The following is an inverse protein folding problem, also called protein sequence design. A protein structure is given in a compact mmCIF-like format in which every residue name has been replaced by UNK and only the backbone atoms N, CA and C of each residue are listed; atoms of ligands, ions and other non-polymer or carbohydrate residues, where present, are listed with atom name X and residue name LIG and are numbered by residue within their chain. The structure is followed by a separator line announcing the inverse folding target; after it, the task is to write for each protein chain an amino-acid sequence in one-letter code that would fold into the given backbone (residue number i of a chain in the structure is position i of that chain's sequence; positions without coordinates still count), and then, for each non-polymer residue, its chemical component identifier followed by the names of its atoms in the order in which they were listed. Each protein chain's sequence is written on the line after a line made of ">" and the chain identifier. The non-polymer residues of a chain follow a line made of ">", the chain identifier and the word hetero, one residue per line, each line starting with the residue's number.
data_IF_298381970802
#
_entry.id   IF_298381970802
#
_cell.length_a   1.000
_cell.length_b   1.000
_cell.length_c   1.000
_cell.angle_alpha   90.00
_cell.angle_beta   90.00
_cell.angle_gamma   90.00
#
_symmetry.space_group_name_H-M   'P 1'
#
loop_
_entity.id
_entity.type
_entity.pdbx_description
1 polymer ?
#
# COMPACT_ATOMS: atom_id res chain seq x y z
N UNK A 1 6.67 2.18 -20.75
CA UNK A 1 5.35 1.52 -20.04
C UNK A 1 6.87 1.22 -19.16
N UNK A 2 6.40 1.90 -17.43
CA UNK A 2 7.06 1.77 -16.93
C UNK A 2 6.41 2.08 -15.44
N UNK A 3 5.10 3.33 -15.44
CA UNK A 3 4.66 3.46 -14.18
C UNK A 3 3.57 2.98 -13.84
N UNK A 4 2.72 2.47 -14.75
CA UNK A 4 1.68 1.97 -14.19
C UNK A 4 1.61 0.52 -13.79
N UNK A 5 2.57 -0.75 -14.11
CA UNK A 5 3.06 -1.75 -13.98
C UNK A 5 3.49 -2.20 -12.56
N UNK A 6 4.39 -0.82 -12.05
CA UNK A 6 4.67 -1.08 -11.00
C UNK A 6 3.83 -0.76 -9.52
N UNK A 7 2.87 0.39 -10.21
CA UNK A 7 1.70 0.58 -9.19
C UNK A 7 1.02 -0.44 -9.03
N UNK A 8 0.69 -0.80 -9.92
CA UNK A 8 -0.46 -2.23 -10.54
C UNK A 8 0.22 -3.37 -9.10
N UNK A 9 1.55 -3.58 -9.39
CA UNK A 9 2.52 -4.67 -8.53
C UNK A 9 2.63 -4.14 -7.35
N UNK A 10 2.58 -2.87 -7.03
CA UNK A 10 2.73 -2.49 -5.70
C UNK A 10 1.36 -2.83 -5.16
N UNK A 11 0.27 -2.62 -5.57
CA UNK A 11 -1.30 -2.74 -5.36
C UNK A 11 -1.57 -4.04 -4.60
N UNK A 12 -1.06 -5.17 -5.67
CA UNK A 12 -1.15 -6.82 -5.49
C UNK A 12 -0.33 -6.89 -4.05
N UNK A 13 0.73 -6.02 -4.03
CA UNK A 13 1.22 -6.67 -2.54
C UNK A 13 0.74 -6.19 -1.61
N UNK A 14 0.42 -4.77 -1.36
CA UNK A 14 -0.22 -4.15 -0.23
C UNK A 14 -1.41 -4.78 -0.22
N UNK A 15 -2.41 -5.54 -0.90
CA UNK A 15 -3.09 -6.61 -0.86
C UNK A 15 -2.59 -7.82 0.01
N UNK A 16 -1.55 -8.44 -0.51
CA UNK A 16 -1.33 -9.65 -0.22
C UNK A 16 -0.81 -9.28 1.76
N UNK A 17 -0.55 -8.24 1.50
CA UNK A 17 0.17 -7.59 3.15
C UNK A 17 -0.97 -7.30 4.08
N UNK A 18 -2.36 -7.55 3.65
CA UNK A 18 -3.16 -7.45 4.03
C UNK A 18 -3.85 -5.83 4.23
N UNK A 19 -3.78 -4.92 2.76
CA UNK A 19 -4.00 -3.42 2.54
C UNK A 19 -4.84 -3.68 2.14
N UNK A 20 -6.19 -3.85 2.49
CA UNK A 20 -7.41 -3.58 1.60
C UNK A 20 -7.93 -2.15 1.12
N UNK A 21 -8.27 -1.99 -0.04
CA UNK A 21 -8.35 -0.82 -0.59
C UNK A 21 -7.28 -0.08 -1.39
N UNK A 22 -6.24 -0.74 -1.33
CA UNK A 22 -4.77 -0.53 -2.24
C UNK A 22 -4.84 0.26 -3.63
N UNK A 23 -6.34 -0.44 -4.14
CA UNK A 23 -6.27 0.27 -5.50
C UNK A 23 -7.21 1.83 -5.58
N UNK A 24 -7.61 2.37 -4.50
CA UNK A 24 -7.83 3.37 -4.08
C UNK A 24 -6.36 4.52 -3.52
N UNK A 25 -5.46 3.84 -3.52
CA UNK A 25 -4.53 4.58 -2.96
C UNK A 25 -3.57 4.82 -4.02
N UNK A 26 -2.82 5.88 -4.05
CA UNK A 26 -1.85 6.57 -4.84
C UNK A 26 -0.43 5.98 -4.65
N UNK A 27 0.50 6.00 -5.92
CA UNK A 27 2.06 4.86 -5.53
C UNK A 27 2.74 5.42 -3.77
N UNK A 28 3.21 6.80 -3.21
CA UNK A 28 3.61 7.23 -1.93
C UNK A 28 2.89 6.36 -1.33
N UNK A 29 1.38 6.50 -1.43
CA UNK A 29 0.61 6.00 0.15
C UNK A 29 0.92 4.50 0.12
N UNK A 30 0.83 3.81 -1.35
CA UNK A 30 0.85 2.44 -1.08
C UNK A 30 2.38 1.97 -0.45
N UNK A 31 3.38 2.63 -0.79
CA UNK A 31 4.49 2.73 -0.32
C UNK A 31 5.03 3.28 1.23
N UNK A 32 4.39 3.92 2.02
CA UNK A 32 4.17 4.38 2.95
C UNK A 32 3.56 3.41 4.04
N UNK A 33 2.15 2.75 3.19
CA UNK A 33 1.75 2.01 4.64
C UNK A 33 2.06 0.29 4.33
N UNK A 34 3.10 0.34 3.44
CA UNK A 34 4.01 -0.93 2.98
C UNK A 34 5.44 -1.16 3.85
N UNK A 35 5.72 0.35 4.11
CA UNK A 35 6.82 0.42 4.91
C UNK A 35 6.14 0.31 6.31
N UNK A 36 4.98 0.84 6.83
CA UNK A 36 4.15 0.52 8.34
C UNK A 36 3.91 -0.83 8.50
N UNK A 37 3.27 -1.59 7.19
CA UNK A 37 3.19 -3.11 8.36
C UNK A 37 3.97 -3.72 8.10
N UNK A 38 5.34 -3.61 7.22
CA UNK A 38 6.74 -4.05 7.15
C UNK A 38 7.63 -3.41 9.03
N UNK A 39 6.76 -2.65 9.31
CA UNK A 39 7.28 -2.49 10.80
C UNK A 39 6.67 -3.41 11.88
N UNK A 40 5.49 -4.06 11.25
CA UNK A 40 4.58 -4.71 12.45
C UNK A 40 3.52 -4.14 12.71
N UNK A 41 3.26 -2.72 12.13
CA UNK A 41 2.08 -1.95 12.20
C UNK A 41 0.35 -2.69 11.26
N UNK A 42 -0.55 -3.03 11.98
CA UNK A 42 -1.39 -3.14 11.76
C UNK A 42 -2.12 -3.22 9.95
N UNK A 43 -2.37 -3.38 8.77
CA UNK A 43 -2.61 -3.00 7.37
C UNK A 43 -3.76 -2.12 7.44
N UNK A 44 -4.28 -2.57 8.13
CA UNK A 44 -5.72 -1.37 8.49
C UNK A 44 -5.17 0.16 9.27
N UNK A 45 -4.83 0.14 10.03
CA UNK A 45 -3.89 1.58 10.46
C UNK A 45 -2.45 1.98 9.52
N UNK A 46 -1.60 1.16 9.18
CA UNK A 46 -1.28 1.50 8.17
C UNK A 46 -1.60 1.97 6.71
N UNK A 47 -2.96 1.80 6.40
CA UNK A 47 -3.60 2.20 4.92
C UNK A 47 -4.61 3.31 5.86
N UNK A 48 -4.87 3.74 7.09
CA UNK A 48 -5.69 4.67 7.71
C UNK A 48 -4.46 5.88 7.62
N UNK A 49 -3.51 5.66 8.28
CA UNK A 49 -2.17 6.85 8.38
C UNK A 49 -1.44 7.08 7.30
N UNK A 50 -1.88 6.60 5.63
CA UNK A 50 -0.91 6.72 4.53
C UNK A 50 -1.95 7.15 3.51
N UNK A 51 -3.23 7.27 4.29
CA UNK A 51 -4.44 7.99 3.67
C UNK A 51 -4.77 9.78 4.51
N UNK A 52 -3.77 9.84 5.36
CA UNK A 52 -4.03 11.31 5.66
C UNK A 52 -3.30 11.96 5.53
#
# INVERSE_FOLDING_TARGET
>A
MGNRDQLHEMRQRAHQAGIEGSSKMSEQQLKEALKKVGKGMEPAMAKQQAKR
#
